data_IF_537889300937
#
_entry.id   IF_537889300937
#
_cell.length_a   1.000
_cell.length_b   1.000
_cell.length_c   1.000
_cell.angle_alpha   90.00
_cell.angle_beta   90.00
_cell.angle_gamma   90.00
#
_symmetry.space_group_name_H-M   'P 1'
#
loop_
_entity.id
_entity.type
_entity.pdbx_description
1 polymer ?
#
# COMPACT_ATOMS: atom_id res chain seq x y z
N UNK A 1 -25.52 -38.09 -19.65
CA UNK A 1 -25.07 -39.03 -18.33
C UNK A 1 -26.13 -37.93 -17.30
N UNK A 2 -26.25 -38.00 -16.12
CA UNK A 2 -27.43 -37.98 -15.04
C UNK A 2 -26.90 -37.14 -14.26
N UNK A 3 -27.92 -35.98 -13.66
CA UNK A 3 -27.00 -34.88 -12.52
C UNK A 3 -27.07 -35.39 -11.21
N UNK A 4 -26.11 -34.95 -10.46
CA UNK A 4 -26.11 -35.17 -9.26
C UNK A 4 -26.41 -33.73 -8.49
N UNK A 5 -27.56 -33.53 -7.86
CA UNK A 5 -27.54 -32.54 -7.36
C UNK A 5 -27.83 -32.77 -5.91
N UNK A 6 -26.00 -32.11 -4.75
CA UNK A 6 -26.89 -32.06 -3.75
C UNK A 6 -26.97 -30.98 -2.60
N UNK A 7 -28.79 -31.28 -2.47
CA UNK A 7 -29.27 -30.22 -1.60
C UNK A 7 -28.16 -30.32 0.09
N UNK A 8 -28.20 -29.20 0.16
CA UNK A 8 -27.35 -28.69 2.05
C UNK A 8 -28.69 -27.96 2.80
N UNK A 9 -29.73 -28.48 3.85
CA UNK A 9 -30.48 -28.20 4.37
C UNK A 9 -29.98 -26.88 5.50
N UNK A 10 -30.82 -26.17 5.18
CA UNK A 10 -31.18 -25.51 6.52
C UNK A 10 -31.82 -25.69 7.58
N UNK A 11 -31.04 -25.54 8.93
CA UNK A 11 -30.91 -25.38 10.15
C UNK A 11 -31.47 -24.23 10.69
N UNK A 12 -32.63 -24.08 10.94
CA UNK A 12 -33.07 -22.83 11.58
C UNK A 12 -32.92 -23.51 13.32
N UNK A 13 -32.20 -22.72 13.91
CA UNK A 13 -31.58 -23.11 15.02
C UNK A 13 -32.61 -21.56 15.89
N UNK A 14 -33.45 -21.34 16.77
CA UNK A 14 -33.97 -20.48 17.34
C UNK A 14 -33.16 -21.00 19.15
N UNK A 15 -33.49 -19.79 19.76
CA UNK A 15 -33.15 -19.48 21.43
C UNK A 15 -31.89 -19.72 22.00
N UNK A 16 -31.36 -18.20 22.65
CA UNK A 16 -31.70 -18.72 24.72
C UNK A 16 -30.77 -16.89 24.47
N UNK A 17 -32.40 -16.06 25.02
CA UNK A 17 -31.70 -14.83 25.95
C UNK A 17 -31.19 -15.54 27.26
N UNK A 18 -30.37 -15.36 28.16
CA UNK A 18 -29.85 -15.28 29.21
C UNK A 18 -29.60 -13.64 30.04
N UNK A 19 -30.26 -13.16 30.83
CA UNK A 19 -29.81 -11.77 31.67
C UNK A 19 -29.60 -12.35 32.25
N UNK A 20 -28.44 -11.98 33.07
CA UNK A 20 -27.95 -11.86 34.28
C UNK A 20 -27.49 -10.74 35.10
N UNK A 21 -28.03 -9.99 35.86
CA UNK A 21 -27.33 -8.74 36.32
C UNK A 21 -26.20 -9.60 37.50
N UNK A 22 -25.22 -9.14 37.50
CA UNK A 22 -24.66 -9.07 38.56
C UNK A 22 -24.10 -7.93 39.28
N UNK A 23 -25.03 -7.18 39.95
CA UNK A 23 -24.62 -6.01 40.29
C UNK A 23 -23.27 -6.54 42.02
N UNK A 24 -21.71 -5.64 42.15
CA UNK A 24 -21.13 -5.58 42.56
C UNK A 24 -19.89 -4.66 42.86
N UNK A 25 -20.79 -4.02 44.40
CA UNK A 25 -20.41 -3.35 44.88
C UNK A 25 -19.14 -3.75 45.36
N UNK A 26 -18.31 -2.77 45.42
CA UNK A 26 -16.73 -2.82 46.54
C UNK A 26 -15.65 -2.71 45.69
N UNK A 27 -15.48 -1.52 47.14
CA UNK A 27 -13.79 -1.36 47.14
C UNK A 27 -12.90 -0.16 46.29
N UNK A 28 -13.69 1.45 47.17
CA UNK A 28 -12.74 2.49 47.18
C UNK A 28 -11.23 2.62 47.15
N UNK A 29 -10.36 1.97 46.42
CA UNK A 29 -8.75 2.33 46.84
C UNK A 29 -8.55 3.93 46.86
N UNK A 30 -8.70 4.58 47.50
CA UNK A 30 -7.94 6.05 47.23
C UNK A 30 -6.23 5.55 47.40
N UNK A 31 -6.13 5.74 46.20
CA UNK A 31 -4.28 5.95 46.02
C UNK A 31 -3.89 7.03 45.09
N UNK A 32 -3.29 7.82 46.06
CA UNK A 32 -3.01 9.06 45.84
C UNK A 32 -2.40 9.29 44.04
N UNK A 33 -2.94 9.94 44.11
CA UNK A 33 -2.23 10.67 42.65
C UNK A 33 -1.12 11.39 42.63
N UNK A 34 0.12 11.01 41.90
CA UNK A 34 1.54 11.66 42.37
C UNK A 34 1.00 12.50 40.90
N UNK A 35 1.86 13.78 41.17
CA UNK A 35 1.54 14.92 40.46
C UNK A 35 2.24 14.42 38.73
N UNK A 36 1.48 14.61 37.77
CA UNK A 36 1.75 14.45 36.48
C UNK A 36 3.12 15.24 36.08
N UNK A 37 3.93 14.44 36.11
CA UNK A 37 5.13 14.53 35.82
C UNK A 37 4.73 15.18 33.89
N UNK A 38 5.55 16.36 33.84
CA UNK A 38 5.94 17.31 32.37
C UNK A 38 6.03 16.02 31.11
N UNK A 39 4.93 16.08 30.60
CA UNK A 39 4.99 15.60 29.56
C UNK A 39 6.23 16.13 28.78
N UNK A 40 7.16 15.52 28.63
CA UNK A 40 7.80 15.96 27.43
C UNK A 40 7.50 15.90 25.79
N UNK A 41 7.19 17.36 25.49
CA UNK A 41 6.44 17.64 24.04
C UNK A 41 7.23 15.81 22.85
N UNK A 42 6.35 15.57 22.92
CA UNK A 42 6.60 14.13 21.82
C UNK A 42 7.53 14.97 20.64
N UNK A 43 8.44 14.38 20.50
CA UNK A 43 9.82 14.42 19.62
C UNK A 43 8.96 15.32 18.26
N UNK A 44 9.14 15.92 17.66
CA UNK A 44 8.55 16.64 16.24
C UNK A 44 9.16 15.98 15.38
N UNK A 45 8.27 15.14 14.69
CA UNK A 45 8.84 14.19 13.42
C UNK A 45 9.56 14.78 12.93
N UNK A 46 11.49 14.44 12.57
CA UNK A 46 11.47 15.15 11.95
C UNK A 46 11.47 14.36 10.57
N UNK A 47 10.92 15.33 9.82
CA UNK A 47 10.50 14.88 8.34
C UNK A 47 11.57 15.17 7.49
N UNK A 48 12.35 13.53 7.01
CA UNK A 48 13.16 13.39 6.31
C UNK A 48 13.51 14.11 4.90
N UNK A 49 13.83 15.20 5.37
CA UNK A 49 14.04 16.56 4.08
C UNK A 49 14.91 16.48 3.01
N UNK A 50 15.12 15.55 2.63
CA UNK A 50 16.47 15.11 1.79
C UNK A 50 15.67 13.41 0.79
N UNK A 51 15.01 13.70 -0.78
CA UNK A 51 15.10 12.86 -1.63
C UNK A 51 16.29 11.84 -1.29
N UNK A 52 15.81 10.33 -1.14
CA UNK A 52 16.90 9.81 -0.48
C UNK A 52 17.90 9.53 -1.37
N UNK A 53 18.98 10.07 -0.23
CA UNK A 53 20.51 10.05 -0.88
C UNK A 53 20.34 8.34 -1.59
N UNK A 54 20.56 7.77 -3.03
CA UNK A 54 20.28 6.74 -3.00
C UNK A 54 20.55 6.67 -4.65
N UNK A 55 19.94 5.39 -5.24
CA UNK A 55 20.10 4.97 -6.66
C UNK A 55 18.66 5.82 -7.26
N UNK A 56 17.70 6.54 -7.00
CA UNK A 56 16.37 7.24 -7.02
C UNK A 56 16.55 8.90 -7.52
N UNK A 57 18.02 9.57 -7.45
CA UNK A 57 18.17 10.27 -7.55
C UNK A 57 17.87 11.33 -9.09
N UNK A 58 17.22 10.40 -10.13
CA UNK A 58 16.70 10.94 -10.99
C UNK A 58 15.39 10.98 -11.41
N UNK A 59 14.98 10.65 -9.93
CA UNK A 59 12.87 10.68 -9.77
C UNK A 59 12.41 11.57 -9.73
N UNK A 60 11.26 12.29 -10.25
CA UNK A 60 10.47 13.17 -9.54
C UNK A 60 9.73 12.80 -8.82
N UNK A 61 9.88 12.78 -7.53
CA UNK A 61 8.96 12.21 -6.09
C UNK A 61 8.26 13.17 -6.28
N UNK A 62 8.51 14.66 -5.96
CA UNK A 62 7.16 15.91 -6.43
C UNK A 62 6.30 15.34 -6.90
N UNK A 63 6.59 15.28 -8.67
CA UNK A 63 5.82 14.83 -9.77
C UNK A 63 4.86 13.95 -8.88
N UNK A 64 5.71 12.89 -8.57
CA UNK A 64 4.74 11.56 -8.45
C UNK A 64 3.79 11.67 -7.47
N UNK A 65 4.31 12.17 -6.16
CA UNK A 65 3.35 12.47 -5.15
C UNK A 65 2.24 13.58 -5.59
N UNK A 66 2.33 14.36 -6.54
CA UNK A 66 1.03 15.01 -6.73
C UNK A 66 0.18 14.42 -7.96
N UNK A 67 0.89 13.00 -8.99
CA UNK A 67 0.12 12.30 -9.34
C UNK A 67 -1.24 11.53 -8.51
N UNK A 68 -0.48 11.34 -7.29
CA UNK A 68 -1.36 10.79 -6.54
C UNK A 68 -2.57 11.91 -5.71
N UNK A 69 -2.29 13.04 -5.42
CA UNK A 69 -2.94 13.81 -4.77
C UNK A 69 -4.59 13.51 -5.55
N UNK A 70 -5.62 13.65 -4.81
CA UNK A 70 -7.05 13.56 -4.65
C UNK A 70 -8.28 12.28 -4.63
N UNK A 71 -9.03 11.98 -4.92
CA UNK A 71 -9.94 11.05 -4.17
C UNK A 71 -9.68 9.20 -5.18
N UNK A 72 -9.24 8.68 -4.94
CA UNK A 72 -9.61 7.33 -5.23
C UNK A 72 -10.35 6.20 -4.55
N UNK A 73 -10.59 4.83 -5.35
CA UNK A 73 -10.88 3.83 -5.07
C UNK A 73 -10.05 3.05 -5.14
N UNK A 74 -8.94 2.10 -4.25
CA UNK A 74 -7.96 1.05 -4.72
C UNK A 74 -8.64 -0.33 -3.83
N UNK A 75 -7.66 -1.13 -3.79
CA UNK A 75 -7.53 -2.50 -3.90
C UNK A 75 -7.16 -1.99 -2.19
N UNK A 76 -8.28 -2.95 -1.29
CA UNK A 76 -8.13 -2.90 0.12
C UNK A 76 -7.02 -3.69 0.84
N UNK A 77 -6.75 -3.67 1.82
CA UNK A 77 -5.31 -5.00 2.44
C UNK A 77 -5.98 -6.12 2.69
N UNK A 78 -7.45 -6.06 2.72
CA UNK A 78 -8.01 -7.34 2.82
C UNK A 78 -8.92 -7.73 1.22
N UNK A 79 -8.38 -9.37 1.05
CA UNK A 79 -8.85 -9.80 -0.31
C UNK A 79 -9.98 -9.65 -0.62
N UNK A 80 -9.61 -9.22 -2.01
CA UNK A 80 -11.09 -8.51 -2.50
C UNK A 80 -11.95 -7.52 -1.67
N UNK A 81 -11.42 -6.66 -1.00
CA UNK A 81 -12.02 -5.52 -0.64
C UNK A 81 -11.69 -4.32 -1.74
N UNK A 82 -12.27 -3.14 -1.60
CA UNK A 82 -11.80 -2.33 -1.91
C UNK A 82 -11.30 -1.04 -0.83
N UNK A 83 -11.08 0.26 -0.68
CA UNK A 83 -10.91 1.57 0.24
C UNK A 83 -10.79 2.30 -0.66
N UNK A 84 -11.54 3.43 -0.14
CA UNK A 84 -11.44 4.96 -0.53
C UNK A 84 -9.88 5.32 -0.06
N UNK A 85 -9.69 6.33 -0.64
CA UNK A 85 -8.60 7.02 -0.49
C UNK A 85 -8.69 8.62 -1.21
N UNK A 86 -8.74 9.09 0.12
CA UNK A 86 -8.22 11.03 0.08
C UNK A 86 -6.59 11.05 0.47
N UNK A 87 -6.03 11.46 -0.85
CA UNK A 87 -4.77 12.16 -0.71
C UNK A 87 -4.31 13.67 -0.99
N UNK A 88 -3.95 14.22 0.19
CA UNK A 88 -3.91 15.66 -0.65
C UNK A 88 -2.28 15.59 0.77
N UNK A 89 -1.17 16.35 -0.34
CA UNK A 89 0.26 16.76 0.38
C UNK A 89 0.41 15.35 0.62
N UNK A 90 1.30 15.09 2.30
CA UNK A 90 1.82 14.15 3.13
C UNK A 90 1.20 13.29 3.92
N UNK A 91 -0.58 13.79 3.40
CA UNK A 91 -1.43 12.95 4.47
C UNK A 91 -2.36 12.48 3.47
N UNK A 92 -2.60 10.84 3.96
CA UNK A 92 -3.63 10.09 3.23
C UNK A 92 -4.92 9.80 4.40
N UNK A 93 -6.00 9.95 3.75
CA UNK A 93 -7.29 9.72 4.74
C UNK A 93 -7.74 7.82 4.16
N UNK A 94 -7.64 7.26 4.60
CA UNK A 94 -8.44 5.95 3.86
C UNK A 94 -9.90 5.58 4.10
N UNK A 95 -11.01 5.22 3.64
CA UNK A 95 -11.93 4.94 4.03
C UNK A 95 -12.16 3.09 4.06
N UNK A 96 -12.83 2.54 4.57
CA UNK A 96 -12.48 1.02 4.54
C UNK A 96 -14.10 0.50 4.25
N UNK A 97 -15.18 1.28 4.51
CA UNK A 97 -16.96 0.78 4.36
C UNK A 97 -17.33 1.14 6.09
N UNK A 98 -16.44 1.10 6.99
CA UNK A 98 -16.89 1.14 8.25
C UNK A 98 -16.49 2.27 9.14
N UNK A 99 -15.08 2.36 8.82
CA UNK A 99 -14.26 3.28 9.69
C UNK A 99 -13.22 4.11 8.68
N UNK A 100 -12.31 5.68 8.66
CA UNK A 100 -12.08 6.62 8.55
C UNK A 100 -10.60 6.46 9.47
N UNK A 101 -9.48 5.64 8.62
CA UNK A 101 -8.33 5.61 8.78
C UNK A 101 -7.18 6.87 8.67
N UNK A 102 -6.46 7.23 8.99
CA UNK A 102 -5.19 8.53 8.97
C UNK A 102 -3.52 8.09 8.80
N UNK A 103 -3.19 8.07 7.61
CA UNK A 103 -2.04 7.46 7.21
C UNK A 103 -1.02 9.08 7.18
N UNK A 104 0.24 9.06 7.51
CA UNK A 104 1.29 9.68 6.56
C UNK A 104 1.71 8.75 5.38
N UNK A 105 1.80 10.10 4.28
CA UNK A 105 2.06 9.25 3.12
C UNK A 105 3.28 9.49 2.40
N UNK A 106 3.63 9.16 2.03
CA UNK A 106 5.11 9.26 1.41
C UNK A 106 5.60 8.22 -0.10
N UNK A 107 5.72 9.04 -1.14
CA UNK A 107 6.93 8.04 -2.31
C UNK A 107 8.18 7.27 -1.78
N UNK A 108 7.87 6.22 -0.97
CA UNK A 108 9.21 5.92 -0.49
C UNK A 108 10.27 5.33 -1.85
N UNK A 109 10.28 4.90 -2.62
CA UNK A 109 11.01 4.34 -3.83
C UNK A 109 10.01 4.59 -5.17
N UNK A 110 10.62 4.68 -6.27
CA UNK A 110 9.84 4.84 -7.61
C UNK A 110 8.65 3.98 -7.88
N UNK A 111 8.60 2.94 -7.33
CA UNK A 111 8.10 1.67 -7.56
C UNK A 111 6.55 1.34 -6.09
N UNK A 112 6.67 2.27 -5.14
CA UNK A 112 6.32 1.96 -3.84
C UNK A 112 6.15 2.99 -2.78
N UNK A 113 5.25 2.58 -2.30
CA UNK A 113 4.45 4.11 -1.12
C UNK A 113 4.86 3.41 0.02
N UNK A 114 4.62 4.61 1.19
CA UNK A 114 4.72 3.97 2.56
C UNK A 114 3.68 5.04 3.14
N UNK A 115 2.69 3.81 3.75
CA UNK A 115 1.63 4.57 4.58
C UNK A 115 1.86 4.25 5.57
N UNK A 116 2.05 5.41 6.95
CA UNK A 116 2.29 5.44 8.28
C UNK A 116 0.90 5.33 9.04
N UNK A 117 0.38 4.68 10.31
CA UNK A 117 -0.85 5.16 10.84
C UNK A 117 -0.27 5.98 11.93
N UNK A 118 -1.20 6.91 11.83
CA UNK A 118 -1.10 8.09 12.43
C UNK A 118 -0.99 7.83 14.05
N UNK A 119 -1.98 7.04 14.28
CA UNK A 119 -2.17 6.31 15.98
C UNK A 119 -1.11 5.27 16.54
N UNK A 120 -1.44 4.65 15.57
CA UNK A 120 -0.19 3.16 15.34
C UNK A 120 0.93 3.65 15.57
N UNK A 121 1.25 4.42 14.36
CA UNK A 121 2.92 4.22 13.84
C UNK A 121 3.30 3.27 13.44
N UNK A 122 2.76 2.33 13.15
CA UNK A 122 2.92 1.19 12.11
C UNK A 122 3.16 1.70 10.53
N UNK A 123 4.24 1.52 10.15
CA UNK A 123 4.20 2.00 8.18
C UNK A 123 4.20 0.63 7.59
N UNK A 124 3.04 0.69 6.45
CA UNK A 124 2.57 -0.16 5.42
C UNK A 124 3.28 -0.26 4.14
N UNK A 125 3.89 -0.73 3.59
CA UNK A 125 4.47 -0.15 1.86
C UNK A 125 2.95 -0.90 1.15
N UNK A 126 2.81 -0.17 0.29
CA UNK A 126 2.19 -0.85 -1.09
C UNK A 126 2.73 -0.64 -2.20
N UNK A 127 2.79 -1.41 -3.49
CA UNK A 127 3.79 -1.33 -4.82
C UNK A 127 2.74 -0.75 -5.59
N UNK A 128 3.04 0.19 -6.04
CA UNK A 128 2.26 0.93 -7.37
C UNK A 128 3.12 1.05 -8.86
N UNK A 129 2.59 1.23 -9.98
CA UNK A 129 3.07 1.88 -10.89
C UNK A 129 1.72 2.53 -11.56
N UNK A 130 2.35 3.77 -12.22
CA UNK A 130 1.27 4.65 -13.20
C UNK A 130 1.42 4.01 -14.93
N UNK A 131 0.37 4.06 -15.76
CA UNK A 131 0.47 3.08 -16.76
C UNK A 131 -0.53 4.35 -17.51
N UNK A 132 0.30 5.77 -18.50
CA UNK A 132 -0.35 6.63 -18.75
C UNK A 132 -0.97 7.71 -17.23
N UNK A 133 -2.53 7.70 -17.39
CA UNK A 133 -3.14 8.33 -16.20
C UNK A 133 -3.45 7.08 -15.29
N UNK A 134 -3.63 5.65 -15.19
CA UNK A 134 -4.09 4.51 -14.51
C UNK A 134 -2.83 4.52 -13.61
N UNK A 135 -3.87 4.14 -12.52
CA UNK A 135 -2.52 4.36 -11.27
C UNK A 135 -3.10 2.21 -11.03
N UNK A 136 -1.67 1.63 -10.66
CA UNK A 136 -1.94 0.20 -10.43
C UNK A 136 -1.13 0.43 -9.05
N UNK A 137 -2.11 0.09 -8.25
CA UNK A 137 -1.46 -0.50 -6.80
C UNK A 137 -1.90 -1.60 -6.43
N UNK A 138 -1.23 -2.43 -5.46
CA UNK A 138 -1.31 -3.56 -5.42
C UNK A 138 -1.28 -4.42 -3.90
N UNK A 139 -1.54 -5.33 -3.45
CA UNK A 139 -1.23 -5.63 -2.02
C UNK A 139 -0.70 -7.15 -2.63
N UNK A 140 0.58 -6.84 -2.10
CA UNK A 140 1.55 -8.35 -1.83
C UNK A 140 1.88 -8.64 -3.40
N UNK A 141 1.81 -7.26 -4.48
CA UNK A 141 2.27 -7.35 -5.95
C UNK A 141 3.47 -6.85 -6.27
N UNK A 142 4.00 -6.93 -7.54
CA UNK A 142 5.42 -6.51 -8.02
C UNK A 142 5.05 -5.57 -8.72
N UNK A 143 5.27 -4.11 -9.06
CA UNK A 143 5.38 -2.86 -9.81
C UNK A 143 6.81 -2.52 -10.26
N UNK A 144 6.78 -1.89 -11.17
CA UNK A 144 7.81 -0.91 -11.61
C UNK A 144 7.88 -0.11 -12.30
N UNK A 145 8.79 0.85 -12.84
CA UNK A 145 8.93 1.82 -13.57
C UNK A 145 10.04 2.13 -14.20
N UNK A 146 10.39 2.75 -15.72
CA UNK A 146 11.29 2.94 -16.39
C UNK A 146 11.87 4.36 -15.59
N UNK A 147 12.78 4.75 -15.75
CA UNK A 147 13.65 5.89 -15.32
C UNK A 147 14.82 6.02 -16.11
N UNK A 148 14.72 7.49 -16.90
CA UNK A 148 15.55 7.17 -18.22
C UNK A 148 15.76 5.99 -18.83
N UNK A 149 17.27 5.56 -19.07
CA UNK A 149 17.78 4.11 -19.31
C UNK A 149 17.77 2.91 -17.98
N UNK A 150 16.96 3.37 -17.05
CA UNK A 150 17.41 2.35 -15.89
C UNK A 150 15.67 1.52 -15.65
N UNK A 151 15.80 0.93 -15.32
CA UNK A 151 14.29 0.22 -14.70
C UNK A 151 14.33 -0.44 -13.53
N UNK A 152 13.67 0.21 -12.55
CA UNK A 152 13.34 0.02 -11.29
C UNK A 152 12.15 -0.93 -10.59
N UNK A 153 12.43 -1.65 -10.11
CA UNK A 153 11.36 -2.86 -9.56
C UNK A 153 11.01 -2.98 -8.50
N UNK A 154 9.99 -3.32 -7.48
CA UNK A 154 9.80 -3.47 -6.30
C UNK A 154 8.89 -4.97 -6.29
N UNK A 155 10.25 -5.62 -5.47
CA UNK A 155 9.34 -7.36 -5.81
C UNK A 155 9.73 -7.68 -4.20
N UNK A 156 9.05 -8.09 -3.67
CA UNK A 156 8.87 -9.09 -2.55
C UNK A 156 9.85 -8.00 -1.39
N UNK A 157 9.64 -6.67 -1.56
CA UNK A 157 10.02 -5.51 -0.56
C UNK A 157 11.55 -5.27 -0.90
N UNK A 158 11.98 -5.02 -1.79
CA UNK A 158 13.12 -4.65 -2.42
C UNK A 158 12.97 -4.33 -3.55
N UNK A 159 13.60 -3.24 -3.47
CA UNK A 159 13.61 -2.58 -5.01
C UNK A 159 15.24 -2.46 -5.87
N UNK A 160 15.07 -3.26 -6.87
CA UNK A 160 15.58 -3.90 -8.11
C UNK A 160 15.58 -2.72 -9.37
N UNK A 161 17.19 -2.47 -9.37
CA UNK A 161 17.26 -1.42 -10.20
C UNK A 161 18.29 -2.21 -11.35
N UNK A 162 17.52 -2.07 -12.49
CA UNK A 162 18.28 -3.02 -14.07
C UNK A 162 19.08 -1.50 -14.51
N UNK A 163 20.36 -1.44 -14.62
CA UNK A 163 21.06 -0.23 -15.74
C UNK A 163 21.21 -0.83 -17.03
N UNK A 164 21.31 0.62 -17.74
CA UNK A 164 21.02 0.34 -19.34
C UNK A 164 22.60 -0.58 -19.59
N UNK A 165 23.13 -0.68 -18.99
CA UNK A 165 24.82 -1.90 -19.24
C UNK A 165 24.78 -3.43 -19.06
N UNK A 166 22.98 -3.21 -18.45
CA UNK A 166 22.76 -5.08 -17.78
C UNK A 166 23.09 -5.49 -16.40
N UNK A 167 24.02 -4.55 -15.68
CA UNK A 167 24.21 -4.18 -14.29
C UNK A 167 22.62 -4.51 -13.43
N UNK A 168 22.47 -5.34 -12.67
CA UNK A 168 21.07 -5.67 -12.08
C UNK A 168 21.75 -5.41 -10.09
N UNK A 169 21.38 -4.58 -9.43
CA UNK A 169 21.44 -4.16 -8.14
C UNK A 169 19.77 -4.75 -7.03
N UNK A 170 20.30 -5.26 -5.87
CA UNK A 170 18.82 -5.16 -5.42
C UNK A 170 19.35 -3.96 -4.47
N UNK A 171 18.18 -3.19 -3.65
CA UNK A 171 17.97 -2.52 -2.68
C UNK A 171 17.47 -2.89 -1.31
N UNK A 172 18.13 -2.63 -0.68
CA UNK A 172 17.12 -2.70 0.83
C UNK A 172 17.73 -1.67 1.31
N UNK A 173 16.39 -1.26 2.66
CA UNK A 173 16.84 -0.01 3.35
C UNK A 173 17.00 -0.37 4.92
N UNK A 174 18.43 0.06 5.61
CA UNK A 174 18.50 -0.33 7.08
C UNK A 174 18.83 1.00 7.48
N UNK A 175 17.74 0.77 8.51
CA UNK A 175 18.26 2.32 9.64
C UNK A 175 18.46 3.44 8.56
N UNK A 176 17.23 3.69 7.86
CA UNK A 176 16.95 4.87 6.83
C UNK A 176 18.51 4.86 6.12
N UNK A 177 19.46 4.04 5.73
CA UNK A 177 20.22 3.82 5.04
C UNK A 177 20.02 2.68 3.75
N UNK A 178 20.32 3.09 2.72
CA UNK A 178 19.61 2.03 1.20
C UNK A 178 20.96 1.45 1.36
N UNK A 179 20.97 0.39 1.32
CA UNK A 179 22.53 -0.42 1.26
C UNK A 179 22.03 -1.17 -0.54
N UNK A 180 23.21 -1.05 -1.30
CA UNK A 180 23.44 -1.95 -2.46
C UNK A 180 23.66 -3.04 -2.38
N UNK A 181 23.36 -4.25 -3.23
CA UNK A 181 23.92 -5.87 -3.05
C UNK A 181 23.50 -6.01 -4.62
N UNK A 182 24.68 -6.69 -5.11
CA UNK A 182 24.35 -7.55 -6.79
C UNK A 182 23.23 -8.19 -6.78
N UNK A 183 22.86 -8.21 -7.50
CA UNK A 183 21.79 -9.35 -7.44
C UNK A 183 21.23 -10.07 -9.26
N UNK A 184 20.41 -10.81 -9.24
CA UNK A 184 19.80 -11.16 -10.99
C UNK A 184 18.70 -11.25 -11.22
N UNK A 185 18.28 -9.78 -12.27
CA UNK A 185 17.31 -9.42 -13.06
C UNK A 185 17.72 -9.28 -14.46
N UNK A 186 16.85 -9.49 -15.39
CA UNK A 186 17.25 -9.42 -17.12
C UNK A 186 15.95 -8.96 -17.61
N UNK A 187 15.71 -8.52 -19.12
CA UNK A 187 15.09 -8.35 -19.68
C UNK A 187 14.73 -9.60 -20.69
N UNK A 188 13.82 -10.23 -20.62
CA UNK A 188 13.36 -10.93 -21.50
C UNK A 188 11.97 -10.61 -22.79
N UNK A 189 11.92 -11.39 -23.75
CA UNK A 189 11.12 -10.87 -24.72
C UNK A 189 11.64 -9.86 -25.40
N UNK A 190 10.66 -8.91 -26.52
CA UNK A 190 11.02 -7.73 -27.28
C UNK A 190 9.05 -7.47 -27.60
N UNK A 191 9.84 -6.04 -27.81
CA UNK A 191 7.88 -5.39 -28.25
C UNK A 191 6.99 -5.62 -26.68
N UNK A 192 5.65 -5.99 -27.14
CA UNK A 192 4.87 -6.60 -26.28
C UNK A 192 4.75 -7.92 -25.44
N UNK A 193 6.13 -8.46 -25.70
CA UNK A 193 6.24 -9.50 -24.60
C UNK A 193 7.33 -9.31 -23.85
N UNK A 194 8.31 -8.10 -23.73
CA UNK A 194 8.78 -7.68 -23.16
C UNK A 194 8.39 -7.80 -21.63
N UNK A 195 9.86 -7.82 -20.72
CA UNK A 195 9.33 -8.29 -19.13
C UNK A 195 10.57 -8.31 -18.68
N UNK A 196 10.35 -7.75 -17.36
CA UNK A 196 11.71 -7.56 -16.27
C UNK A 196 11.69 -9.04 -15.46
N UNK A 197 12.26 -9.65 -15.30
CA UNK A 197 12.69 -10.93 -14.57
C UNK A 197 13.31 -10.69 -13.51
N UNK A 198 13.06 -11.29 -12.30
CA UNK A 198 13.41 -11.23 -11.06
C UNK A 198 13.23 -12.43 -10.57
N UNK A 199 14.14 -13.24 -10.00
CA UNK A 199 13.59 -14.24 -9.78
C UNK A 199 12.69 -15.01 -10.37
N UNK A 200 11.45 -15.63 -9.59
CA UNK A 200 10.30 -15.95 -9.98
C UNK A 200 9.42 -15.19 -10.49
N UNK A 201 9.22 -13.76 -10.46
CA UNK A 201 8.70 -12.87 -10.48
C UNK A 201 8.57 -11.99 -11.92
N UNK A 202 7.34 -11.83 -12.69
CA UNK A 202 7.65 -11.10 -14.17
C UNK A 202 7.17 -10.39 -14.54
N UNK A 203 7.34 -9.00 -14.57
CA UNK A 203 6.55 -8.07 -14.21
C UNK A 203 6.40 -7.61 -15.97
N UNK A 204 5.40 -7.10 -16.58
CA UNK A 204 5.25 -6.83 -18.18
C UNK A 204 5.69 -5.07 -18.18
N UNK A 205 6.16 -4.85 -19.51
CA UNK A 205 6.10 -3.82 -20.04
C UNK A 205 5.06 -2.69 -20.51
N UNK A 206 4.35 -1.50 -19.97
CA UNK A 206 3.33 -1.07 -20.64
C UNK A 206 4.15 0.43 -20.55
N UNK A 207 4.00 1.03 -21.64
CA UNK A 207 4.59 2.33 -21.51
C UNK A 207 6.12 2.35 -20.66
N UNK A 208 5.97 3.30 -19.41
CA UNK A 208 7.01 3.47 -18.33
C UNK A 208 6.53 2.75 -17.46
N UNK A 209 5.22 2.43 -17.03
CA UNK A 209 4.85 1.47 -16.25
C UNK A 209 5.14 -0.12 -16.30
N UNK A 210 5.68 -1.10 -15.37
CA UNK A 210 5.56 -2.01 -14.86
C UNK A 210 4.88 -2.91 -13.93
N UNK A 211 4.20 -4.02 -14.56
CA UNK A 211 3.72 -4.65 -13.17
C UNK A 211 3.11 -6.56 -13.96
N UNK A 212 3.09 -6.80 -12.47
CA UNK A 212 2.53 -8.34 -12.78
C UNK A 212 1.22 -8.85 -13.01
N UNK A 213 0.98 -9.92 -13.18
CA UNK A 213 -0.83 -10.07 -12.92
C UNK A 213 -1.43 -9.98 -12.31
N UNK A 214 -1.25 -9.70 -11.17
CA UNK A 214 -2.02 -9.13 -9.88
C UNK A 214 -2.09 -7.75 -9.94
N UNK A 215 -0.99 -7.16 -9.88
CA UNK A 215 -0.91 -5.48 -10.36
C UNK A 215 -1.88 -4.52 -11.73
N UNK A 216 -2.20 -6.06 -12.59
CA UNK A 216 -2.94 -5.44 -13.97
C UNK A 216 -4.27 -5.52 -13.33
N UNK A 217 -4.82 -6.47 -12.78
CA UNK A 217 -5.84 -6.27 -12.22
C UNK A 217 -6.45 -5.09 -11.48
N UNK A 218 -5.52 -4.27 -10.61
CA UNK A 218 -5.80 -3.99 -9.01
C UNK A 218 -5.64 -2.64 -9.91
N UNK A 219 -6.27 -2.07 -10.57
CA UNK A 219 -6.50 -0.67 -10.96
C UNK A 219 -7.34 0.37 -10.05
N UNK A 220 -6.83 1.29 -9.59
CA UNK A 220 -7.23 2.72 -8.83
C UNK A 220 -8.23 3.34 -10.00
N UNK A 221 -9.58 4.05 -9.40
CA UNK A 221 -10.29 4.47 -9.98
C UNK A 221 -10.36 5.51 -8.94
N UNK A 222 -9.91 7.00 -10.22
CA UNK A 222 -9.84 8.22 -9.68
C UNK A 222 -11.65 8.75 -9.53
N UNK A 223 -11.72 9.51 -8.40
CA UNK A 223 -13.23 9.97 -7.88
C UNK A 223 -13.34 11.25 -7.98
N UNK A 224 -14.19 12.26 -8.20
CA UNK A 224 -14.03 13.52 -8.13
C UNK A 224 -13.66 14.37 -6.94
N UNK A 225 -14.19 13.41 -5.99
CA UNK A 225 -13.71 14.19 -4.16
C UNK A 225 -14.01 12.48 -3.24
N UNK A 226 -13.91 12.77 -2.03
CA UNK A 226 -13.57 11.76 -1.01
C UNK A 226 -15.18 11.38 -1.05
N UNK A 227 -16.29 12.02 -0.88
CA UNK A 227 -17.06 11.61 -0.91
C UNK A 227 -18.20 10.75 -1.94
N UNK A 228 -17.69 11.04 -3.08
CA UNK A 228 -17.98 10.14 -4.10
C UNK A 228 -17.07 8.81 -4.03
N UNK A 229 -15.42 8.96 -3.80
CA UNK A 229 -15.22 7.57 -3.27
C UNK A 229 -15.70 6.51 -2.54
N UNK A 230 -16.42 7.08 -1.04
CA UNK A 230 -16.98 6.57 -0.32
C UNK A 230 -18.53 6.13 -0.92
N UNK A 231 -19.06 6.91 -1.48
CA UNK A 231 -20.14 6.21 -2.25
C UNK A 231 -20.37 4.95 -3.03
N UNK A 232 -19.13 5.29 -3.74
CA UNK A 232 -18.45 4.18 -4.73
C UNK A 232 -18.70 2.70 -3.88
N UNK A 233 -17.77 2.66 -2.71
CA UNK A 233 -17.42 1.87 -2.33
C UNK A 233 -18.86 0.96 -1.99
N UNK A 234 -20.06 1.65 -1.32
CA UNK A 234 -20.73 1.10 -0.98
C UNK A 234 -21.92 0.64 -2.03
N UNK A 235 -21.95 0.98 -3.33
CA UNK A 235 -22.24 0.49 -4.12
C UNK A 235 -21.95 -0.93 -5.02
N UNK A 236 -20.10 -1.08 -4.39
CA UNK A 236 -19.94 -2.50 -5.14
C UNK A 236 -20.61 -3.70 -4.68
N UNK A 237 -20.64 -4.47 -5.18
CA UNK A 237 -21.72 -5.81 -5.19
C UNK A 237 -20.91 -6.79 -4.12
#
# INVERSE_FOLDING_TARGET
>A
MSLGQAEVRTGLGAAALLAVVLAGCGGETEEAAKPSGERRAAPEPETPKEAPSGPFGAYDFAAAAKRFEGAWVVPGLAPGGETAWFIEGDELVEFDGESEHRYAFTIYSPCQVALTDADAGETTYRPFTFVGDALHVGVASSTGVVIGDETVACVMGQVYVLEAGGRCSAWSEIFDDWKREDAECEIEGEGASRQLVVGDRRLRFEGEGLYDDNSKTSVARRESDFAAAKAALASAP
#
